data_IF_691006058768
#
_entry.id   IF_691006058768
#
_cell.length_a   1.000
_cell.length_b   1.000
_cell.length_c   1.000
_cell.angle_alpha   90.00
_cell.angle_beta   90.00
_cell.angle_gamma   90.00
#
_symmetry.space_group_name_H-M   'P 1'
#
loop_
_entity.id
_entity.type
_entity.pdbx_description
1 polymer ?
#
# COMPACT_ATOMS: atom_id res chain seq x y z
N UNK A 1 17.84 13.40 -40.45
CA UNK A 1 19.01 12.69 -39.28
C UNK A 1 17.84 12.89 -38.15
N UNK A 2 18.67 11.46 -38.04
CA UNK A 2 17.70 10.54 -36.90
C UNK A 2 16.47 11.05 -35.52
N UNK A 3 15.39 10.21 -35.74
CA UNK A 3 14.58 10.23 -34.52
C UNK A 3 15.54 9.81 -33.36
N UNK A 4 15.47 10.06 -32.24
CA UNK A 4 15.90 9.41 -31.23
C UNK A 4 16.84 9.95 -29.96
N UNK A 5 15.59 10.61 -28.83
CA UNK A 5 16.09 9.94 -27.79
C UNK A 5 14.95 10.19 -26.53
N UNK A 6 14.00 9.72 -26.64
CA UNK A 6 13.00 9.13 -25.73
C UNK A 6 13.61 9.75 -23.99
N UNK A 7 13.39 10.90 -23.86
CA UNK A 7 13.66 10.96 -21.98
C UNK A 7 12.93 10.57 -21.51
N UNK A 8 13.48 9.33 -20.61
CA UNK A 8 13.71 8.51 -19.37
C UNK A 8 12.91 9.35 -18.47
N UNK A 9 12.36 9.96 -18.63
CA UNK A 9 11.50 10.80 -17.06
C UNK A 9 11.89 10.28 -16.23
N UNK A 10 13.00 10.43 -15.54
CA UNK A 10 12.79 10.40 -13.38
C UNK A 10 11.98 10.91 -13.17
N UNK A 11 11.00 9.74 -12.50
CA UNK A 11 10.25 10.46 -11.94
C UNK A 11 10.28 11.03 -11.00
N UNK A 12 10.26 12.72 -10.73
CA UNK A 12 10.20 13.36 -9.80
C UNK A 12 10.24 12.30 -8.42
N UNK A 13 11.16 12.68 -6.77
CA UNK A 13 10.34 12.55 -6.00
C UNK A 13 9.44 12.84 -5.58
N UNK A 14 9.20 14.14 -6.36
CA UNK A 14 7.60 14.91 -6.05
C UNK A 14 6.37 13.88 -7.09
N UNK A 15 6.58 13.62 -7.92
CA UNK A 15 5.35 12.35 -8.69
C UNK A 15 5.50 11.61 -8.47
N UNK A 16 6.45 10.57 -7.41
CA UNK A 16 6.58 9.27 -6.57
C UNK A 16 5.26 9.57 -5.22
N UNK A 17 5.72 11.16 -5.16
CA UNK A 17 5.20 11.04 -3.96
C UNK A 17 3.83 11.52 -3.70
N UNK A 18 3.49 12.20 -5.05
CA UNK A 18 2.07 12.73 -5.38
C UNK A 18 1.13 10.92 -6.06
N UNK A 19 1.82 10.12 -6.50
CA UNK A 19 1.29 8.84 -7.22
C UNK A 19 0.49 7.86 -5.24
N UNK A 20 2.22 8.13 -4.66
CA UNK A 20 1.98 7.63 -3.80
C UNK A 20 0.97 7.88 -2.92
N UNK A 21 0.59 9.35 -2.32
CA UNK A 21 -0.50 9.79 -2.13
C UNK A 21 -2.04 9.54 -3.18
N UNK A 22 -2.12 9.33 -3.77
CA UNK A 22 -3.12 9.07 -5.15
C UNK A 22 -3.83 7.36 -4.48
N UNK A 23 -2.61 6.64 -4.92
CA UNK A 23 -2.24 5.56 -4.38
C UNK A 23 -3.39 5.00 -2.60
N UNK A 24 -2.95 5.48 -1.78
CA UNK A 24 -3.32 5.87 -0.60
C UNK A 24 -4.94 6.38 -0.44
N UNK A 25 -4.81 6.84 -0.92
CA UNK A 25 -6.37 8.10 -1.11
C UNK A 25 -7.29 6.82 -1.86
N UNK A 26 -6.93 5.93 -2.78
CA UNK A 26 -7.44 5.27 -3.37
C UNK A 26 -7.71 4.19 -2.18
N UNK A 27 -6.81 3.26 -2.16
CA UNK A 27 -7.12 2.44 -1.25
C UNK A 27 -7.69 2.91 -0.22
N UNK A 28 -7.60 3.56 0.80
CA UNK A 28 -8.50 4.36 1.68
C UNK A 28 -9.60 3.94 1.31
N UNK A 29 -10.21 4.74 0.36
CA UNK A 29 -11.65 4.56 -0.50
C UNK A 29 -12.10 3.32 -0.44
N UNK A 30 -11.03 2.48 -0.68
CA UNK A 30 -12.15 0.79 -0.99
C UNK A 30 -12.04 0.26 0.26
N UNK A 31 -11.37 0.52 1.06
CA UNK A 31 -11.90 0.19 2.41
C UNK A 31 -12.84 0.72 3.34
N UNK A 32 -13.04 2.10 3.10
CA UNK A 32 -14.20 3.08 3.63
C UNK A 32 -13.43 3.39 4.65
N UNK A 33 -12.14 3.96 4.44
CA UNK A 33 -11.93 4.32 5.97
C UNK A 33 -10.54 5.61 5.44
N UNK A 34 -10.52 6.30 6.86
CA UNK A 34 -9.71 7.55 6.44
C UNK A 34 -8.58 7.22 6.03
N UNK A 35 -7.44 8.50 4.73
CA UNK A 35 -6.40 7.98 4.49
C UNK A 35 -5.07 8.29 5.67
N UNK A 36 -5.35 8.59 6.45
CA UNK A 36 -4.21 8.96 7.56
C UNK A 36 -3.88 7.62 8.32
N UNK A 37 -4.81 6.18 7.66
CA UNK A 37 -4.75 5.20 8.84
C UNK A 37 -4.37 3.98 7.33
N UNK A 38 -3.50 4.55 6.05
CA UNK A 38 -3.04 3.75 5.84
C UNK A 38 -1.40 4.61 4.92
N UNK A 39 -0.42 3.81 5.52
CA UNK A 39 1.21 4.28 5.29
C UNK A 39 1.82 3.63 4.02
N UNK A 40 2.69 3.67 3.25
CA UNK A 40 4.02 3.08 2.86
C UNK A 40 4.87 3.61 3.64
N UNK A 41 5.26 2.43 3.86
CA UNK A 41 6.78 2.36 4.04
C UNK A 41 7.66 0.63 5.23
N UNK A 42 8.51 1.14 5.64
CA UNK A 42 9.14 -0.40 6.36
C UNK A 42 8.00 -1.06 7.09
N UNK A 43 8.11 -2.02 7.40
CA UNK A 43 7.46 -2.63 8.02
C UNK A 43 8.01 -2.70 9.71
N UNK A 44 7.25 -2.54 10.66
CA UNK A 44 7.95 -2.32 12.26
C UNK A 44 8.77 -3.63 12.30
N UNK A 45 10.23 -2.66 13.10
CA UNK A 45 10.86 -3.64 13.67
C UNK A 45 11.91 -4.83 12.20
N UNK A 46 11.38 -4.35 11.04
CA UNK A 46 12.03 -4.41 9.48
C UNK A 46 11.98 -6.20 9.71
N UNK A 47 10.46 -6.15 10.12
CA UNK A 47 9.57 -7.59 9.70
C UNK A 47 9.45 -8.12 8.85
N UNK A 48 9.71 -9.21 7.81
CA UNK A 48 9.45 -9.74 6.22
C UNK A 48 8.14 -9.61 6.26
N UNK A 49 7.28 -9.01 5.45
CA UNK A 49 5.38 -8.90 4.58
C UNK A 49 5.50 -10.68 4.92
N UNK A 50 4.25 -10.45 4.90
CA UNK A 50 3.60 -11.92 5.11
C UNK A 50 3.89 -12.67 4.45
N UNK A 51 4.39 -12.67 3.20
CA UNK A 51 4.93 -13.10 1.91
C UNK A 51 6.79 -13.21 2.38
N UNK A 52 6.95 -13.11 3.18
CA UNK A 52 8.73 -13.68 3.49
C UNK A 52 9.15 -12.08 2.24
N UNK A 53 8.33 -10.76 1.97
CA UNK A 53 8.80 -9.94 1.23
C UNK A 53 9.50 -8.70 2.07
N UNK A 54 10.68 -8.56 1.51
CA UNK A 54 11.55 -7.22 2.14
C UNK A 54 10.91 -6.07 1.30
N UNK A 55 11.68 -4.60 1.98
CA UNK A 55 11.36 -3.73 1.21
C UNK A 55 9.98 -2.74 2.46
N UNK A 56 9.61 -1.58 1.39
CA UNK A 56 8.34 -0.96 1.68
C UNK A 56 6.80 -1.34 1.28
N UNK A 57 6.24 -1.88 2.58
CA UNK A 57 4.71 -2.53 2.51
C UNK A 57 4.28 -1.11 2.41
N UNK A 58 2.76 -1.46 2.29
CA UNK A 58 1.34 -0.63 2.46
C UNK A 58 1.23 -1.13 3.90
N UNK A 59 0.65 -0.48 4.24
CA UNK A 59 0.55 -0.86 5.90
C UNK A 59 -0.58 -0.03 6.36
N UNK A 60 -1.71 -0.29 7.07
CA UNK A 60 -3.48 -0.10 7.37
C UNK A 60 -3.17 -0.17 9.43
N UNK A 61 -4.06 0.69 9.58
CA UNK A 61 -4.15 0.98 11.01
C UNK A 61 -5.48 0.08 11.18
N UNK A 62 -5.12 -1.21 12.02
CA UNK A 62 -6.45 -2.02 12.15
C UNK A 62 -6.58 -2.39 13.35
N UNK A 63 -7.30 -2.19 14.26
CA UNK A 63 -7.52 -2.42 16.35
C UNK A 63 -6.43 -1.84 16.45
N UNK A 64 -6.25 -0.69 16.16
CA UNK A 64 -5.26 0.08 17.59
C UNK A 64 -3.72 -0.24 17.11
N UNK A 65 -3.29 -1.06 15.82
CA UNK A 65 -2.27 -1.49 15.15
C UNK A 65 -1.78 -1.33 14.12
N UNK A 66 -0.59 -0.80 13.69
CA UNK A 66 -0.07 -0.67 12.31
C UNK A 66 -0.32 -2.61 11.96
N UNK A 67 -0.82 -2.11 10.84
CA UNK A 67 -0.34 -4.19 10.36
C UNK A 67 -0.19 -3.79 8.75
N UNK A 68 0.00 -4.65 8.16
CA UNK A 68 0.26 -5.05 6.94
C UNK A 68 -1.05 -4.70 6.17
N UNK A 69 -0.85 -3.89 5.06
CA UNK A 69 -2.48 -4.11 3.78
C UNK A 69 -2.42 -5.21 2.96
N UNK A 70 -3.39 -6.48 3.52
CA UNK A 70 -3.30 -7.61 2.64
C UNK A 70 -3.14 -7.25 1.26
N UNK A 71 -2.45 -8.37 0.71
CA UNK A 71 -1.94 -8.36 -0.66
C UNK A 71 -3.11 -9.06 -1.90
N UNK A 72 -3.22 -7.64 -2.73
CA UNK A 72 -4.34 -8.01 -3.50
C UNK A 72 -3.54 -8.59 -5.12
N UNK A 73 -3.78 -9.82 -5.32
CA UNK A 73 -3.03 -10.30 -6.86
C UNK A 73 -2.74 -9.48 -8.00
N UNK A 74 -3.77 -8.68 -8.15
CA UNK A 74 -3.59 -7.41 -9.10
C UNK A 74 -3.13 -5.82 -8.20
N UNK A 75 -2.81 -6.04 -7.21
CA UNK A 75 -2.15 -5.29 -6.59
C UNK A 75 -2.72 -4.34 -5.38
N UNK A 76 -2.43 -3.90 -4.37
CA UNK A 76 -2.97 -3.02 -3.23
C UNK A 76 -4.49 -2.53 -3.47
N UNK A 77 -4.18 -1.83 -4.74
CA UNK A 77 -5.84 -0.89 -4.99
C UNK A 77 -7.03 -1.80 -5.24
N UNK A 78 -6.91 -3.15 -5.33
CA UNK A 78 -8.22 -4.23 -5.41
C UNK A 78 -8.55 -4.68 -3.65
N UNK A 79 -7.97 -4.06 -3.25
CA UNK A 79 -7.40 -4.63 -1.66
C UNK A 79 -9.36 -4.01 -1.05
N UNK A 80 -10.22 -5.22 -0.63
CA UNK A 80 -11.28 -4.62 0.46
C UNK A 80 -11.41 -4.83 1.54
N UNK A 81 -12.19 -3.84 1.80
CA UNK A 81 -12.28 -4.02 3.59
C UNK A 81 -12.79 -5.89 4.06
N UNK A 82 -13.45 -6.66 3.53
CA UNK A 82 -13.75 -7.80 3.77
C UNK A 82 -12.16 -8.78 3.44
N UNK A 83 -11.47 -8.05 2.83
CA UNK A 83 -10.27 -8.96 2.75
C UNK A 83 -9.36 -8.65 3.60
N UNK A 84 -9.57 -7.37 3.90
CA UNK A 84 -8.62 -7.09 5.63
C UNK A 84 -9.35 -8.12 6.51
N UNK A 85 -10.87 -8.10 6.63
CA UNK A 85 -11.00 -8.66 8.17
C UNK A 85 -10.94 -10.36 7.79
N UNK A 86 -11.30 -10.92 6.67
CA UNK A 86 -10.70 -12.25 6.43
C UNK A 86 -8.88 -12.37 6.15
N UNK A 87 -8.81 -11.76 6.37
CA UNK A 87 -6.60 -11.90 6.30
C UNK A 87 -6.17 -11.78 7.73
N UNK A 88 -7.08 -10.52 8.87
CA UNK A 88 -6.53 -10.65 9.78
C UNK A 88 -7.37 -11.30 11.22
N UNK A 89 -8.64 -11.98 10.45
CA UNK A 89 -9.59 -12.93 10.89
C UNK A 89 -10.38 -11.83 11.72
N UNK A 90 -11.58 -12.08 11.96
CA UNK A 90 -12.24 -11.70 13.10
C UNK A 90 -12.06 -12.09 14.33
N UNK A 91 -11.33 -10.99 15.09
CA UNK A 91 -10.82 -11.38 16.26
C UNK A 91 -11.72 -11.67 17.53
N UNK A 92 -13.46 -12.01 17.21
CA UNK A 92 -14.39 -12.28 18.14
C UNK A 92 -14.60 -13.21 18.28
N UNK A 93 -14.29 -14.21 18.89
CA UNK A 93 -14.87 -15.72 19.40
C UNK A 93 -15.14 -15.44 20.66
#
# INVERSE_FOLDING_TARGET
>A
MNHGRGRRRRLSAEDVATLMDQARQQIAKNLGISPDRIRYGPMENNRPGRLNTQGDHWQIHYQGEWKELPWHHDGPLQVTRTQVRNWYGDTKK
#
